data_IF_306065645240
#
_entry.id   IF_306065645240
#
_cell.length_a   1.000
_cell.length_b   1.000
_cell.length_c   1.000
_cell.angle_alpha   90.00
_cell.angle_beta   90.00
_cell.angle_gamma   90.00
#
_symmetry.space_group_name_H-M   'P 1'
#
loop_
_entity.id
_entity.type
_entity.pdbx_description
1 polymer ?
#
# COMPACT_ATOMS: atom_id res chain seq x y z
N UNK A 1 4.90 -29.21 -1.22
CA UNK A 1 4.66 -27.91 -0.42
C UNK A 1 5.13 -26.80 -1.39
N UNK A 2 4.44 -25.60 -1.66
CA UNK A 2 4.90 -24.52 -2.57
C UNK A 2 5.29 -23.73 -1.44
N UNK A 3 5.85 -22.90 -2.21
CA UNK A 3 7.04 -21.28 -1.28
C UNK A 3 5.88 -20.53 -1.76
N UNK A 4 5.01 -20.05 -1.16
CA UNK A 4 4.13 -18.59 -1.35
C UNK A 4 4.51 -17.41 -0.78
N UNK A 5 4.41 -16.23 -1.19
CA UNK A 5 5.40 -15.01 -0.94
C UNK A 5 4.23 -13.89 -1.03
N UNK A 6 4.36 -13.44 -0.05
CA UNK A 6 3.29 -12.38 0.25
C UNK A 6 3.92 -10.68 0.89
N UNK A 7 3.78 -9.44 0.25
CA UNK A 7 4.64 -8.97 0.41
C UNK A 7 3.30 -7.66 0.63
N UNK A 8 3.09 -7.21 1.70
CA UNK A 8 2.48 -6.03 2.35
C UNK A 8 3.48 -4.63 2.50
N UNK A 9 2.52 -3.82 1.75
CA UNK A 9 3.62 -2.79 1.71
C UNK A 9 2.86 -1.27 2.57
N UNK A 10 3.48 -0.84 3.49
CA UNK A 10 2.85 0.48 3.61
C UNK A 10 3.16 1.13 2.25
N UNK A 11 2.62 2.76 1.99
CA UNK A 11 2.41 3.35 0.68
C UNK A 11 3.05 4.76 0.94
N UNK A 12 2.71 5.54 1.86
CA UNK A 12 3.00 6.88 2.01
C UNK A 12 4.30 6.68 3.04
N UNK A 13 5.34 7.06 2.01
CA UNK A 13 6.80 7.23 2.83
C UNK A 13 7.95 5.88 2.48
N UNK A 14 6.82 5.06 1.99
CA UNK A 14 7.38 3.96 1.28
C UNK A 14 7.32 3.48 -0.13
N UNK A 15 6.03 2.76 -0.63
CA UNK A 15 6.48 2.97 -1.94
C UNK A 15 6.17 4.27 -2.67
N UNK A 16 5.04 4.65 -1.87
CA UNK A 16 5.07 6.55 -2.85
C UNK A 16 5.91 7.67 -1.67
N UNK A 17 6.98 7.80 -2.07
CA UNK A 17 8.45 8.45 -1.37
C UNK A 17 8.36 9.38 -1.74
N UNK A 18 9.30 9.88 -1.47
CA UNK A 18 9.76 11.69 -1.76
C UNK A 18 10.36 11.51 -3.26
N UNK A 19 10.88 9.95 -3.29
CA UNK A 19 11.29 10.22 -4.62
C UNK A 19 10.58 10.21 -6.29
N UNK A 20 9.59 9.35 -5.87
CA UNK A 20 8.10 9.55 -6.34
C UNK A 20 7.84 10.40 -6.59
N UNK A 21 7.21 11.67 -5.35
CA UNK A 21 6.84 12.76 -5.26
C UNK A 21 8.20 13.80 -6.39
N UNK A 22 8.92 13.66 -6.42
CA UNK A 22 9.94 14.71 -6.51
C UNK A 22 9.85 14.41 -8.14
N UNK A 23 9.85 13.62 -8.97
CA UNK A 23 9.54 12.66 -10.04
C UNK A 23 8.69 13.02 -10.72
N UNK A 24 7.28 12.90 -9.78
CA UNK A 24 5.73 12.88 -10.38
C UNK A 24 5.51 14.74 -10.76
N UNK A 25 6.49 15.31 -9.67
CA UNK A 25 6.16 16.74 -10.01
C UNK A 25 4.82 17.23 -9.41
N UNK A 26 4.14 18.89 -9.04
CA UNK A 26 2.87 19.37 -8.53
C UNK A 26 1.93 18.85 -8.85
N UNK A 27 1.41 18.86 -10.52
CA UNK A 27 0.95 18.82 -11.13
C UNK A 27 0.82 17.98 -11.86
N UNK A 28 1.13 16.27 -11.38
CA UNK A 28 0.99 15.07 -12.07
C UNK A 28 -0.57 14.83 -12.05
N UNK A 29 -1.23 14.66 -11.38
CA UNK A 29 -2.97 15.29 -11.13
C UNK A 29 -3.49 15.05 -12.21
N UNK A 30 -2.98 16.27 -13.12
CA UNK A 30 -3.73 17.06 -14.36
C UNK A 30 -2.71 16.42 -15.59
N UNK A 31 -1.79 16.76 -15.47
CA UNK A 31 -0.55 16.50 -16.48
C UNK A 31 0.02 15.46 -17.00
N UNK A 32 -0.29 14.07 -16.02
CA UNK A 32 0.25 12.68 -16.18
C UNK A 32 -0.82 11.77 -16.59
N UNK A 33 -0.66 10.76 -17.54
CA UNK A 33 -1.99 9.59 -17.53
C UNK A 33 -0.99 8.61 -16.97
N UNK A 34 -2.09 7.68 -16.59
CA UNK A 34 -1.98 6.67 -15.85
C UNK A 34 -0.55 5.78 -16.04
N UNK A 35 -0.30 6.02 -17.08
CA UNK A 35 0.88 4.78 -17.32
C UNK A 35 1.99 5.34 -17.05
N UNK A 36 2.09 6.72 -16.75
CA UNK A 36 3.34 7.74 -16.71
C UNK A 36 3.38 7.58 -14.94
N UNK A 37 2.58 7.76 -14.78
CA UNK A 37 2.16 8.01 -13.23
C UNK A 37 2.45 6.52 -12.55
N UNK A 38 2.73 5.41 -13.53
CA UNK A 38 2.93 4.03 -12.85
C UNK A 38 4.33 3.75 -12.85
N UNK A 39 4.77 4.15 -14.25
CA UNK A 39 6.01 4.44 -14.75
C UNK A 39 6.79 5.36 -13.54
N UNK A 40 6.98 5.95 -13.63
CA UNK A 40 7.57 6.80 -12.60
C UNK A 40 7.42 5.89 -11.46
N UNK A 41 6.51 5.71 -10.34
CA UNK A 41 6.13 4.63 -9.22
C UNK A 41 7.33 3.37 -9.39
N UNK A 42 7.37 2.61 -10.14
CA UNK A 42 8.09 1.66 -11.40
C UNK A 42 9.40 1.45 -11.08
N UNK A 43 9.98 2.57 -11.82
CA UNK A 43 11.27 3.40 -11.96
C UNK A 43 11.98 3.66 -10.91
N UNK A 44 11.28 4.56 -9.85
CA UNK A 44 11.96 4.56 -9.09
C UNK A 44 11.79 3.76 -7.52
N UNK A 45 11.21 3.05 -7.44
CA UNK A 45 11.71 1.90 -6.55
C UNK A 45 12.14 0.41 -7.59
N UNK A 46 12.93 0.86 -8.64
CA UNK A 46 13.05 -0.46 -9.25
C UNK A 46 13.74 -1.34 -8.48
N UNK A 47 15.06 -0.67 -7.87
CA UNK A 47 15.89 -1.60 -6.80
C UNK A 47 15.47 -2.21 -5.99
N UNK A 48 14.64 -1.77 -5.23
CA UNK A 48 13.59 -2.45 -4.54
C UNK A 48 12.71 -3.13 -4.91
N UNK A 49 12.19 -3.03 -6.18
CA UNK A 49 11.24 -3.91 -6.45
C UNK A 49 12.06 -5.07 -6.95
N UNK A 50 12.72 -5.27 -7.64
CA UNK A 50 13.87 -5.87 -8.31
C UNK A 50 14.74 -6.80 -7.23
N UNK A 51 14.58 -6.43 -5.59
CA UNK A 51 15.20 -7.43 -4.81
C UNK A 51 14.31 -8.19 -4.05
N UNK A 52 12.82 -7.79 -4.32
CA UNK A 52 11.70 -8.54 -3.69
C UNK A 52 11.77 -10.03 -4.10
N UNK A 53 11.78 -10.80 -2.78
CA UNK A 53 11.24 -12.68 -3.48
C UNK A 53 10.40 -13.18 -3.69
N UNK A 54 10.43 -14.01 -4.87
CA UNK A 54 9.32 -14.37 -5.49
C UNK A 54 9.19 -15.71 -5.23
N UNK A 55 7.95 -16.08 -5.17
CA UNK A 55 7.35 -17.56 -4.42
C UNK A 55 7.02 -18.41 -6.41
N UNK A 56 6.57 -19.29 -6.00
CA UNK A 56 5.90 -20.23 -6.83
C UNK A 56 4.08 -19.33 -7.17
N UNK A 57 4.04 -18.52 -6.20
CA UNK A 57 2.90 -17.82 -6.07
C UNK A 57 3.70 -16.62 -5.59
N UNK A 58 3.06 -15.19 -5.59
CA UNK A 58 3.24 -13.94 -4.91
C UNK A 58 2.00 -13.33 -4.98
N UNK A 59 1.94 -12.96 -3.77
CA UNK A 59 0.55 -12.02 -3.31
C UNK A 59 0.80 -10.63 -3.17
N UNK A 60 0.72 -9.57 -3.75
CA UNK A 60 0.57 -8.17 -2.90
C UNK A 60 -0.29 -7.89 -2.21
N UNK A 61 -0.29 -6.73 -1.01
CA UNK A 61 -0.93 -6.35 0.01
C UNK A 61 -1.15 -5.07 -0.05
N UNK A 62 -2.25 -4.49 0.59
CA UNK A 62 -2.22 -2.85 1.12
C UNK A 62 -1.23 -3.31 2.82
N UNK A 63 -0.66 -2.85 2.84
CA UNK A 63 0.27 -2.84 4.27
C UNK A 63 -0.11 -1.16 4.65
N UNK A 64 -0.84 -0.20 4.56
CA UNK A 64 -0.97 1.09 4.91
C UNK A 64 -2.30 1.09 5.44
N UNK A 65 -2.34 2.13 5.93
CA UNK A 65 -3.71 2.47 6.54
C UNK A 65 -4.92 3.16 6.22
N UNK A 66 -4.43 3.05 4.70
CA UNK A 66 -5.17 3.17 3.23
C UNK A 66 -5.97 1.86 3.42
N UNK A 67 -7.00 1.69 4.20
CA UNK A 67 -7.95 0.35 4.18
C UNK A 67 -9.20 0.75 3.91
N UNK A 68 -9.22 2.11 3.58
CA UNK A 68 -10.84 2.35 2.90
C UNK A 68 -10.56 4.07 2.30
N UNK A 69 -11.91 4.07 1.77
CA UNK A 69 -11.49 5.01 0.72
C UNK A 69 -11.28 6.50 1.31
N UNK A 70 -11.84 6.88 2.68
CA UNK A 70 -11.87 7.88 3.44
C UNK A 70 -10.00 8.31 3.76
N UNK A 71 -9.52 6.74 4.33
CA UNK A 71 -8.43 7.17 4.94
C UNK A 71 -7.52 7.22 3.30
N UNK A 72 -7.58 6.66 2.17
CA UNK A 72 -7.09 6.55 1.30
C UNK A 72 -6.90 7.77 0.38
N UNK A 73 -8.42 8.82 0.30
CA UNK A 73 -8.71 10.34 0.02
C UNK A 73 -7.45 10.98 1.22
N UNK A 74 -7.96 11.15 2.53
CA UNK A 74 -7.16 11.93 3.21
C UNK A 74 -5.33 11.82 3.05
N UNK A 75 -5.33 10.49 2.66
CA UNK A 75 -3.71 10.26 2.79
C UNK A 75 -3.79 10.98 1.02
N UNK A 76 -4.09 10.59 -0.04
CA UNK A 76 -4.05 11.20 -1.62
C UNK A 76 -4.01 12.41 -1.44
N UNK A 77 -4.50 13.08 -1.08
CA UNK A 77 -4.20 14.86 -0.73
C UNK A 77 -3.45 15.45 -0.16
N UNK A 78 -2.65 14.63 0.87
CA UNK A 78 -1.94 15.54 1.73
C UNK A 78 -0.62 15.63 0.79
N UNK A 79 -0.07 16.73 1.25
CA UNK A 79 1.17 17.95 1.05
C UNK A 79 0.86 17.84 -0.89
N UNK A 80 2.38 18.61 -1.53
CA UNK A 80 2.29 18.78 -2.80
C UNK A 80 3.80 17.96 -3.29
N UNK A 81 3.84 17.32 -4.29
CA UNK A 81 2.79 16.43 -4.88
C UNK A 81 1.63 15.42 -4.10
N UNK A 82 0.60 15.53 -4.23
CA UNK A 82 -0.21 14.36 -3.87
C UNK A 82 0.28 12.82 -4.39
N UNK A 83 -0.24 11.95 -3.54
CA UNK A 83 0.37 10.50 -3.99
C UNK A 83 -0.53 9.55 -4.79
N UNK A 84 -2.01 10.14 -4.61
CA UNK A 84 -3.04 9.58 -5.37
C UNK A 84 -3.60 8.43 -4.24
N UNK A 85 -4.43 7.39 -4.93
CA UNK A 85 -4.57 6.14 -4.43
C UNK A 85 -3.68 5.08 -4.56
N UNK A 86 -3.55 4.38 -3.57
CA UNK A 86 -2.57 3.40 -3.17
C UNK A 86 -2.99 2.21 -4.39
N UNK A 87 -4.67 2.07 -4.87
CA UNK A 87 -4.85 0.77 -5.40
C UNK A 87 -4.35 0.33 -6.88
N UNK A 88 -4.27 1.97 -7.65
CA UNK A 88 -3.88 1.20 -9.29
C UNK A 88 -2.34 1.11 -8.88
N UNK A 89 -1.57 1.65 -8.09
CA UNK A 89 -0.18 1.41 -7.58
C UNK A 89 0.23 0.18 -7.53
N UNK A 90 -0.49 -0.24 -6.70
CA UNK A 90 -0.62 -1.91 -6.05
C UNK A 90 -0.68 -2.64 -7.76
N UNK A 91 -1.97 -2.26 -8.76
CA UNK A 91 -1.98 -2.85 -9.53
C UNK A 91 -1.06 -3.18 -10.49
N UNK A 92 -0.53 -2.11 -10.61
CA UNK A 92 0.97 -2.22 -11.55
C UNK A 92 1.95 -2.66 -11.26
N UNK A 93 2.12 -2.44 -9.81
CA UNK A 93 3.24 -3.46 -9.68
C UNK A 93 3.30 -4.80 -9.67
N UNK A 94 2.22 -5.82 -9.53
CA UNK A 94 1.75 -6.29 -9.96
C UNK A 94 1.95 -7.40 -11.47
N UNK A 95 1.11 -6.64 -12.16
CA UNK A 95 1.56 -6.43 -13.29
C UNK A 95 3.12 -6.14 -13.87
N UNK A 96 3.62 -5.53 -13.55
CA UNK A 96 5.32 -5.53 -12.98
C UNK A 96 6.06 -6.80 -12.94
N UNK A 97 5.95 -7.25 -11.67
CA UNK A 97 6.49 -8.47 -11.06
C UNK A 97 5.94 -9.60 -11.70
N UNK A 98 4.94 -9.79 -13.00
CA UNK A 98 4.61 -10.99 -13.44
C UNK A 98 3.30 -11.71 -13.38
N UNK A 99 3.36 -13.11 -14.22
CA UNK A 99 2.47 -13.21 -14.02
C UNK A 99 1.72 -14.52 -12.99
N UNK A 100 2.86 -14.99 -11.79
CA UNK A 100 2.78 -15.47 -10.84
C UNK A 100 2.45 -14.32 -9.55
N UNK A 101 2.01 -13.24 -9.88
CA UNK A 101 1.92 -12.26 -8.80
C UNK A 101 0.79 -11.72 -9.10
N UNK A 102 0.18 -11.78 -8.15
CA UNK A 102 -1.62 -11.26 -8.17
C UNK A 102 -1.26 -9.84 -6.93
N UNK A 103 -2.23 -8.79 -7.43
CA UNK A 103 -2.89 -8.36 -6.07
C UNK A 103 -3.70 -8.80 -5.82
N UNK A 104 -3.90 -8.42 -4.07
CA UNK A 104 -5.00 -9.18 -3.41
C UNK A 104 -6.07 -8.10 -2.96
N UNK A 105 -7.21 -8.30 -3.30
CA UNK A 105 -8.21 -6.98 -3.05
C UNK A 105 -8.87 -6.65 -1.63
N UNK A 106 -8.02 -7.16 -0.62
CA UNK A 106 -8.75 -7.59 0.97
C UNK A 106 -7.71 -6.40 1.07
N UNK A 107 -8.70 -5.86 2.19
CA UNK A 107 -8.97 -4.81 3.23
C UNK A 107 -9.72 -4.65 4.42
N UNK A 108 -9.06 -4.65 5.39
CA UNK A 108 -9.52 -4.87 6.81
C UNK A 108 -11.04 -4.95 7.06
N UNK A 109 -11.91 -4.06 6.66
CA UNK A 109 -13.01 -3.51 6.61
C UNK A 109 -13.83 -4.78 6.09
N UNK A 110 -13.26 -5.82 5.01
CA UNK A 110 -13.92 -6.99 4.55
C UNK A 110 -14.00 -7.98 5.92
N UNK A 111 -13.82 -7.99 7.05
CA UNK A 111 -13.90 -8.67 8.20
C UNK A 111 -14.77 -8.05 9.08
N UNK A 112 -14.96 -6.64 9.33
CA UNK A 112 -15.52 -6.30 10.48
C UNK A 112 -17.21 -5.64 9.58
N UNK A 113 -17.35 -6.32 8.85
CA UNK A 113 -18.94 -6.47 8.13
C UNK A 113 -19.42 -7.49 8.69
N UNK A 114 -21.03 -6.92 8.65
CA UNK A 114 -21.81 -8.02 9.48
C UNK A 114 -21.87 -9.80 8.20
N UNK A 115 -21.30 -9.54 7.40
CA UNK A 115 -20.62 -10.68 6.56
C UNK A 115 -19.68 -10.36 6.03
N UNK A 116 -19.10 -11.56 6.20
CA UNK A 116 -17.59 -10.97 5.68
C UNK A 116 -17.40 -11.85 4.00
N UNK A 117 -17.19 -10.37 3.46
CA UNK A 117 -16.70 -11.00 2.33
C UNK A 117 -15.10 -10.73 1.55
N UNK A 118 -14.03 -11.49 1.01
CA UNK A 118 -12.88 -10.60 1.18
C UNK A 118 -12.77 -9.83 -0.19
N UNK A 119 -12.35 -8.58 -0.28
CA UNK A 119 -12.25 -7.73 -1.42
C UNK A 119 -13.58 -7.24 -1.65
N UNK A 120 -14.61 -7.29 -0.95
CA UNK A 120 -15.97 -6.68 -1.08
C UNK A 120 -15.58 -4.94 -0.98
N UNK A 121 -15.01 -4.27 -0.18
CA UNK A 121 -14.53 -3.49 -0.47
C UNK A 121 -14.07 -2.65 -1.40
N UNK A 122 -13.13 -3.18 -1.36
CA UNK A 122 -12.16 -2.91 -2.89
C UNK A 122 -13.22 -2.54 -4.15
N UNK A 123 -13.93 -4.06 -4.33
CA UNK A 123 -14.83 -4.10 -5.47
C UNK A 123 -15.87 -2.96 -5.69
N UNK A 124 -16.29 -2.37 -4.34
CA UNK A 124 -17.23 -1.52 -3.99
C UNK A 124 -16.53 -0.22 -4.42
N UNK A 125 -15.36 0.31 -4.12
CA UNK A 125 -14.88 1.07 -4.44
C UNK A 125 -14.68 1.29 -5.51
N UNK A 126 -13.77 0.48 -6.48
CA UNK A 126 -14.24 0.56 -8.20
C UNK A 126 -15.20 0.84 -8.73
N UNK A 127 -16.86 0.46 -8.06
CA UNK A 127 -17.72 1.14 -9.02
C UNK A 127 -18.28 2.07 -9.02
N UNK A 128 -18.02 2.48 -7.78
CA UNK A 128 -18.06 4.20 -7.50
C UNK A 128 -17.66 5.26 -8.28
N UNK A 129 -16.39 4.58 -9.26
CA UNK A 129 -15.25 5.25 -10.02
C UNK A 129 -14.96 6.69 -9.70
N UNK A 130 -14.35 6.79 -7.65
CA UNK A 130 -13.96 7.59 -7.64
C UNK A 130 -12.72 8.17 -7.93
N UNK A 131 -12.25 8.04 -8.76
CA UNK A 131 -10.94 7.90 -9.25
C UNK A 131 -11.19 8.38 -10.56
N UNK A 132 -10.05 9.72 -11.45
CA UNK A 132 -9.57 9.44 -12.20
C UNK A 132 -8.98 8.30 -12.93
N UNK A 133 -8.79 8.61 -14.70
CA UNK A 133 -8.12 7.68 -14.90
C UNK A 133 -6.38 7.35 -14.97
N UNK A 134 -5.97 8.37 -14.04
CA UNK A 134 -4.65 8.79 -13.69
C UNK A 134 -4.40 7.89 -12.62
N UNK A 135 -5.28 7.66 -11.72
CA UNK A 135 -5.60 7.09 -10.36
C UNK A 135 -5.34 8.57 -8.85
N UNK A 136 -5.60 9.40 -9.56
CA UNK A 136 -5.72 10.95 -8.65
C UNK A 136 -7.48 10.84 -8.27
N UNK A 137 -7.60 10.98 -6.99
CA UNK A 137 -9.16 11.05 -7.06
C UNK A 137 -9.75 12.37 -7.97
N UNK A 138 -11.10 12.18 -8.06
CA UNK A 138 -11.71 13.18 -8.67
C UNK A 138 -12.05 14.52 -8.22
N UNK A 139 -12.38 15.32 -8.72
CA UNK A 139 -12.42 16.56 -8.07
C UNK A 139 -14.14 16.78 -7.36
N UNK A 140 -14.36 16.79 -6.40
CA UNK A 140 -15.42 17.05 -5.50
C UNK A 140 -15.88 15.83 -4.97
N UNK A 141 -15.10 14.87 -5.43
CA UNK A 141 -15.45 13.50 -3.67
C UNK A 141 -14.41 14.10 -2.54
N UNK A 142 -15.66 14.10 -1.37
CA UNK A 142 -15.30 14.83 -0.06
C UNK A 142 -15.34 13.35 0.53
N UNK A 143 -15.10 13.45 2.24
CA UNK A 143 -15.17 12.25 2.75
C UNK A 143 -16.23 11.67 3.12
N UNK A 144 -17.52 13.00 3.51
CA UNK A 144 -18.77 12.59 3.53
C UNK A 144 -19.29 11.67 2.66
N UNK A 145 -19.11 11.56 1.30
CA UNK A 145 -19.35 10.58 0.23
C UNK A 145 -19.44 9.30 0.60
N UNK A 146 -18.24 8.71 0.96
CA UNK A 146 -18.03 7.51 1.31
C UNK A 146 -18.71 6.79 2.20
N UNK A 147 -19.40 7.85 3.51
CA UNK A 147 -20.13 7.08 4.58
C UNK A 147 -21.84 6.80 3.89
N UNK A 148 -21.73 7.77 2.93
CA UNK A 148 -23.66 7.74 2.24
C UNK A 148 -23.42 6.52 1.15
N UNK A 149 -22.16 6.48 0.75
CA UNK A 149 -21.94 5.46 -0.25
C UNK A 149 -21.67 4.10 0.71
N UNK A 150 -21.88 3.50 1.66
CA UNK A 150 -21.83 2.43 2.38
C UNK A 150 -20.45 1.91 2.57
N UNK A 151 -19.40 2.64 2.67
CA UNK A 151 -18.05 2.51 3.75
C UNK A 151 -18.05 2.54 4.75
N UNK A 152 -17.81 1.69 5.19
CA UNK A 152 -17.51 1.78 7.20
C UNK A 152 -16.65 2.44 7.08
N UNK A 153 -16.41 3.79 8.41
CA UNK A 153 -14.56 4.09 8.53
C UNK A 153 -13.97 2.72 9.56
N UNK A 154 -12.43 2.12 8.94
CA UNK A 154 -12.81 1.49 10.36
C UNK A 154 -12.03 1.45 11.03
N UNK A 155 -11.47 1.12 12.25
CA UNK A 155 -11.04 1.60 13.72
C UNK A 155 -9.39 1.61 13.12
N UNK A 156 -9.02 2.68 13.46
CA UNK A 156 -7.35 3.36 13.32
C UNK A 156 -6.72 2.81 14.12
N UNK A 157 -6.07 1.56 13.37
CA UNK A 157 -4.72 0.88 14.10
C UNK A 157 -3.14 1.56 13.42
N UNK A 158 -2.81 2.55 14.13
CA UNK A 158 -1.47 3.10 13.54
C UNK A 158 -0.66 2.11 13.97
N UNK A 159 -0.98 1.06 14.48
CA UNK A 159 0.28 0.15 15.19
C UNK A 159 0.97 -0.92 14.04
N UNK A 160 -0.45 -1.26 13.26
CA UNK A 160 -0.12 -2.25 11.93
C UNK A 160 -0.89 -3.63 12.31
N UNK A 161 -0.41 -3.88 13.79
CA UNK A 161 -0.82 -5.25 14.60
C UNK A 161 -1.96 -5.67 13.93
N UNK A 162 -3.30 -5.02 13.53
CA UNK A 162 -4.11 -5.66 13.52
C UNK A 162 -4.46 -6.10 12.00
N UNK A 163 -3.38 -5.42 11.19
CA UNK A 163 -4.04 -5.42 9.65
C UNK A 163 -2.85 -6.91 9.48
N UNK A 164 -1.58 -6.86 9.92
CA UNK A 164 -0.28 -7.81 9.59
C UNK A 164 -1.09 -9.16 10.49
N UNK A 165 -2.03 -8.87 11.13
CA UNK A 165 -2.42 -10.23 12.01
C UNK A 165 -3.55 -10.76 10.96
N UNK A 166 -4.47 -10.27 10.32
CA UNK A 166 -5.02 -10.00 9.61
C UNK A 166 -4.95 -10.96 8.43
N UNK A 167 -3.76 -10.31 8.19
CA UNK A 167 -3.20 -11.04 6.99
C UNK A 167 -2.82 -12.21 6.97
N UNK A 168 -1.81 -12.47 7.67
CA UNK A 168 -1.11 -13.36 7.73
C UNK A 168 -1.70 -14.49 8.38
N UNK A 169 -2.92 -14.31 8.94
CA UNK A 169 -4.08 -15.35 8.95
C UNK A 169 -4.78 -15.20 7.88
N UNK A 170 -5.39 -15.00 7.14
CA UNK A 170 -6.11 -15.27 5.62
C UNK A 170 -5.14 -15.92 4.74
N UNK A 171 -3.73 -15.72 5.34
CA UNK A 171 -2.56 -16.56 4.27
C UNK A 171 -2.61 -17.90 4.30
N UNK A 172 -2.70 -18.08 5.57
CA UNK A 172 -2.41 -19.20 6.17
C UNK A 172 -3.63 -20.04 6.43
N UNK A 173 -5.08 -19.39 6.18
CA UNK A 173 -6.56 -20.13 5.76
C UNK A 173 -6.30 -20.85 4.38
N UNK A 174 -6.05 -19.49 3.30
CA UNK A 174 -6.10 -20.38 1.82
C UNK A 174 -4.99 -20.95 1.57
N UNK A 175 -3.65 -21.08 2.32
CA UNK A 175 -2.80 -21.72 2.08
C UNK A 175 -2.24 -23.07 3.05
N UNK A 176 -3.40 -23.86 3.73
CA UNK A 176 -2.97 -24.40 4.90
C UNK A 176 -1.33 -25.59 4.93
N UNK A 177 -1.50 -26.20 3.42
CA UNK A 177 -0.63 -26.97 3.56
C UNK A 177 0.93 -26.62 2.87
N UNK A 178 0.99 -25.52 2.58
CA UNK A 178 2.12 -24.90 2.12
C UNK A 178 2.85 -23.81 2.95
N UNK A 179 3.84 -23.66 2.65
CA UNK A 179 5.20 -22.33 3.60
C UNK A 179 4.67 -20.92 2.65
N UNK A 180 4.61 -20.16 3.64
CA UNK A 180 3.94 -18.47 3.31
C UNK A 180 5.15 -18.17 4.30
N UNK A 181 5.61 -17.36 3.09
CA UNK A 181 7.00 -16.25 3.87
C UNK A 181 6.12 -14.73 3.87
N UNK A 182 5.94 -13.98 5.31
CA UNK A 182 4.89 -13.17 4.97
C UNK A 182 5.99 -11.91 5.06
N UNK A 183 6.17 -10.92 3.78
CA UNK A 183 6.86 -9.59 4.13
C UNK A 183 6.12 -8.29 4.49
N UNK A 184 6.65 -7.82 5.32
CA UNK A 184 5.85 -6.35 5.82
C UNK A 184 7.15 -5.45 5.52
N UNK A 185 6.98 -4.11 4.58
CA UNK A 185 7.47 -3.28 4.94
C UNK A 185 7.05 -1.89 4.50
N UNK A 186 7.39 -1.05 6.06
CA UNK A 186 6.75 -0.03 6.32
C UNK A 186 8.41 1.33 6.63
N UNK A 187 7.83 2.33 6.35
CA UNK A 187 9.19 3.66 6.31
C UNK A 187 9.73 4.12 7.68
N UNK A 188 8.17 4.07 8.88
CA UNK A 188 8.71 4.04 9.91
C UNK A 188 9.40 3.00 10.63
N UNK A 189 10.83 3.44 11.31
CA UNK A 189 11.23 3.05 12.41
C UNK A 189 10.66 1.81 13.59
N UNK A 190 9.63 3.08 13.94
CA UNK A 190 8.97 3.11 15.04
C UNK A 190 7.70 2.25 15.10
N UNK A 191 7.37 1.72 14.10
CA UNK A 191 6.01 0.82 13.48
C UNK A 191 6.88 -0.46 13.31
N UNK A 192 8.20 -0.56 12.57
CA UNK A 192 8.55 -2.27 12.53
C UNK A 192 9.02 -2.59 13.57
N UNK A 193 10.30 -1.28 14.62
CA UNK A 193 10.35 -2.44 15.77
C UNK A 193 9.64 -2.36 16.70
N UNK A 194 8.23 -1.88 16.79
CA UNK A 194 7.07 -2.32 17.58
C UNK A 194 6.13 -3.57 17.09
N UNK A 195 6.10 -3.83 15.78
CA UNK A 195 5.73 -4.56 15.26
C UNK A 195 6.72 -5.85 15.74
N UNK A 196 8.03 -5.40 15.52
CA UNK A 196 9.07 -6.70 15.71
C UNK A 196 9.24 -6.91 17.12
N UNK A 197 8.79 -6.58 18.17
CA UNK A 197 8.49 -6.80 19.63
C UNK A 197 7.52 -6.72 19.78
N UNK A 198 6.31 -6.80 19.05
CA UNK A 198 4.76 -7.37 19.57
C UNK A 198 4.67 -8.91 19.23
N UNK A 199 5.30 -9.26 18.26
CA UNK A 199 5.25 -10.42 17.62
C UNK A 199 6.24 -11.70 18.23
N UNK A 200 7.33 -10.94 18.90
CA UNK A 200 8.14 -11.98 19.27
C UNK A 200 7.72 -12.22 20.99
N UNK A 201 7.02 -11.10 21.52
CA UNK A 201 6.42 -11.05 22.85
C UNK A 201 5.01 -11.86 22.15
N UNK A 202 4.66 -12.76 21.24
CA UNK A 202 3.19 -12.87 21.22
C UNK A 202 3.46 -13.96 20.00
N UNK A 203 4.10 -15.16 19.86
CA UNK A 203 4.76 -16.16 18.68
C UNK A 203 3.99 -16.49 18.29
N UNK A 204 2.85 -16.93 19.45
CA UNK A 204 1.70 -18.13 19.01
C UNK A 204 0.35 -17.43 18.07
N UNK A 205 0.50 -16.03 17.58
CA UNK A 205 0.20 -14.90 17.18
C UNK A 205 0.10 -14.91 15.67
N UNK A 206 1.86 -15.71 15.26
CA UNK A 206 1.64 -16.05 13.88
C UNK A 206 1.29 -17.40 13.56
N UNK A 207 0.54 -17.50 11.97
CA UNK A 207 0.45 -19.09 12.35
C UNK A 207 1.87 -20.30 11.84
N UNK A 208 1.48 -21.03 12.20
CA UNK A 208 2.37 -22.52 12.54
C UNK A 208 3.35 -22.48 10.97
N UNK A 209 2.36 -22.03 9.65
CA UNK A 209 2.93 -22.44 8.34
C UNK A 209 3.53 -20.83 7.83
N UNK A 210 3.50 -19.75 8.62
CA UNK A 210 3.92 -18.54 8.40
C UNK A 210 5.19 -18.00 8.93
N UNK A 211 6.40 -17.80 8.08
CA UNK A 211 7.67 -16.89 8.73
C UNK A 211 7.26 -15.35 8.25
N UNK A 212 7.20 -14.50 9.35
CA UNK A 212 7.33 -12.94 9.31
C UNK A 212 8.28 -12.50 9.36
N UNK A 213 8.53 -11.66 8.26
CA UNK A 213 9.77 -10.80 7.54
C UNK A 213 9.23 -9.22 7.79
N UNK A 214 9.64 -8.34 8.63
CA UNK A 214 9.50 -7.01 9.11
C UNK A 214 10.68 -6.24 8.57
N UNK A 215 10.40 -5.38 7.74
CA UNK A 215 11.40 -4.69 7.11
C UNK A 215 11.54 -3.08 6.56
N UNK A 216 12.43 -2.58 7.11
CA UNK A 216 12.25 -0.80 7.01
C UNK A 216 12.24 -0.91 5.04
N UNK A 217 11.62 0.34 4.98
CA UNK A 217 11.94 0.70 3.31
C UNK A 217 11.05 2.43 2.88
N UNK A 218 12.22 3.10 2.92
CA UNK A 218 11.59 4.47 2.52
C UNK A 218 11.73 4.96 1.41
N UNK A 219 11.81 4.57 0.72
CA UNK A 219 12.48 4.55 -0.55
C UNK A 219 13.69 4.96 -0.90
N UNK A 220 14.09 5.38 -2.40
CA UNK A 220 15.76 5.92 -2.81
C UNK A 220 15.61 7.25 -2.12
N UNK A 221 16.84 7.91 -1.85
CA UNK A 221 17.46 8.94 -1.08
C UNK A 221 17.61 9.79 -2.58
N UNK A 222 16.84 11.22 -2.44
CA UNK A 222 16.99 11.98 -3.63
C UNK A 222 18.65 12.58 -3.47
N UNK A 223 18.83 12.85 -4.19
CA UNK A 223 20.20 13.97 -4.85
C UNK A 223 20.26 15.64 -3.83
N UNK A 224 21.57 15.82 -3.53
CA UNK A 224 21.48 17.27 -2.81
C UNK A 224 20.66 18.02 -4.03
N UNK A 225 20.76 17.99 -5.19
CA UNK A 225 20.27 18.66 -6.27
C UNK A 225 19.20 18.78 -6.46
N UNK A 226 18.51 17.28 -6.55
CA UNK A 226 17.29 17.36 -6.28
C UNK A 226 16.64 18.00 -5.10
N UNK A 227 17.30 17.71 -3.92
CA UNK A 227 17.14 18.27 -2.57
C UNK A 227 16.46 19.91 -2.61
N UNK A 228 17.35 20.41 -3.46
CA UNK A 228 17.82 21.82 -3.72
C UNK A 228 16.62 22.34 -4.40
N UNK A 229 16.31 21.49 -5.26
CA UNK A 229 14.69 22.02 -6.42
C UNK A 229 13.49 21.96 -6.11
N UNK A 230 13.57 20.79 -5.00
CA UNK A 230 12.28 21.00 -4.28
C UNK A 230 12.22 21.71 -2.81
N UNK A 231 13.20 22.35 -2.41
CA UNK A 231 13.00 23.76 -1.80
C UNK A 231 12.71 24.97 -2.04
N UNK A 232 13.19 25.14 -3.38
CA UNK A 232 12.90 26.09 -4.41
C UNK A 232 11.20 26.33 -4.40
N UNK A 233 11.00 24.99 -5.22
CA UNK A 233 9.27 24.63 -5.45
C UNK A 233 8.80 24.66 -4.31
N UNK A 234 8.70 24.29 -3.12
CA UNK A 234 8.09 24.41 -2.01
C UNK A 234 8.07 26.17 -1.52
N UNK A 235 9.15 26.99 -1.23
CA UNK A 235 9.31 28.25 -0.96
C UNK A 235 8.69 29.43 -1.80
N UNK A 236 8.58 29.29 -2.98
CA UNK A 236 7.68 29.98 -4.28
C UNK A 236 6.57 29.66 -3.96
N UNK A 237 6.04 29.24 -3.55
CA UNK A 237 4.02 28.69 -3.50
C UNK A 237 3.81 28.88 -1.62
N UNK A 238 4.82 29.43 -0.62
CA UNK A 238 4.28 29.90 0.39
C UNK A 238 4.16 31.61 0.28
#
# INVERSE_FOLDING_TARGET
MAKIVYHSFDFDGCFSNEATDHALGPDWTTKKSNEEVNKIHLDVNREFIESLEQGEQTVLLVGSNRQDPYIDLKNSRKKIPPPGSVFPRMEALAEKMGETTTFSPFLLPDLEAAEVEIGKTYQEFLKKEYLNKNGSYKDGVEAEQFTKDGFSEPLDDESKVSLIFAQMRLAAMQNPKDEIEFNFYDDRKDIVEGLQKFFQENPELIPKNVTLNLKGYSGPKLTQEQVQANYITLASKS
#
